data_IF_329178024981
#
_entry.id   IF_329178024981
#
_cell.length_a   1.000
_cell.length_b   1.000
_cell.length_c   1.000
_cell.angle_alpha   90.00
_cell.angle_beta   90.00
_cell.angle_gamma   90.00
#
_symmetry.space_group_name_H-M   'P 1'
#
loop_
_entity.id
_entity.type
_entity.pdbx_description
1 polymer ?
#
# COMPACT_ATOMS: atom_id res chain seq x y z
N UNK A 1 7.56 22.95 -11.66
CA UNK A 1 8.07 22.57 -10.62
C UNK A 1 8.06 20.64 -10.85
N UNK A 2 6.77 20.29 -10.12
CA UNK A 2 6.89 18.78 -9.84
C UNK A 2 6.92 18.15 -11.11
N UNK A 3 6.22 18.84 -12.06
CA UNK A 3 6.74 18.60 -13.37
C UNK A 3 8.38 18.47 -14.34
N UNK A 4 9.11 19.50 -13.90
CA UNK A 4 10.56 19.37 -13.83
C UNK A 4 10.82 18.22 -12.91
N UNK A 5 10.55 18.13 -11.65
CA UNK A 5 10.94 17.21 -10.86
C UNK A 5 11.24 15.67 -11.31
N UNK A 6 9.51 15.57 -11.62
CA UNK A 6 8.91 14.18 -12.40
C UNK A 6 10.04 13.75 -13.58
N UNK A 7 10.15 15.04 -14.46
CA UNK A 7 11.46 14.47 -15.91
C UNK A 7 12.46 14.11 -15.13
N UNK A 8 13.13 14.14 -14.39
CA UNK A 8 14.79 13.98 -13.66
C UNK A 8 13.92 12.53 -12.76
N UNK A 9 13.53 12.43 -12.99
CA UNK A 9 13.42 10.95 -11.84
C UNK A 9 13.32 9.92 -13.21
N UNK A 10 14.33 8.61 -12.92
CA UNK A 10 14.12 7.75 -13.76
C UNK A 10 14.01 6.54 -12.84
N UNK A 11 13.17 5.53 -13.92
CA UNK A 11 13.06 4.44 -13.36
C UNK A 11 14.06 3.13 -13.64
N UNK A 12 14.89 3.15 -12.43
CA UNK A 12 14.99 2.04 -12.83
C UNK A 12 15.62 0.53 -11.51
N UNK A 13 16.03 -0.11 -11.68
CA UNK A 13 16.13 -1.47 -11.41
C UNK A 13 16.37 -0.99 -10.02
N UNK A 14 15.27 -1.38 -8.54
CA UNK A 14 15.79 -1.94 -7.55
C UNK A 14 14.92 -2.89 -6.68
N UNK A 15 15.41 -2.90 -5.24
CA UNK A 15 15.04 -3.64 -4.39
C UNK A 15 13.56 -3.09 -3.61
N UNK A 16 12.78 -3.59 -3.59
CA UNK A 16 11.51 -2.97 -2.97
C UNK A 16 11.89 -3.54 -1.55
N UNK A 17 12.35 -4.67 -1.30
CA UNK A 17 12.31 -4.40 0.52
C UNK A 17 12.68 -3.39 1.35
N UNK A 18 14.17 -3.15 1.23
CA UNK A 18 14.60 -2.02 2.51
C UNK A 18 13.58 -0.79 2.26
N UNK A 19 13.14 -0.74 1.10
CA UNK A 19 12.41 0.65 1.00
C UNK A 19 11.23 0.49 1.59
N UNK A 20 10.15 -0.08 1.44
CA UNK A 20 9.23 -0.82 2.33
C UNK A 20 9.01 -1.01 3.47
N UNK A 21 10.52 -1.68 3.94
CA UNK A 21 11.27 -1.87 5.50
C UNK A 21 10.91 -0.30 6.20
N UNK A 22 11.75 0.47 5.16
CA UNK A 22 12.24 1.90 6.10
C UNK A 22 10.80 2.21 6.41
N UNK A 23 9.75 2.69 5.77
CA UNK A 23 8.23 3.09 5.44
C UNK A 23 7.85 2.54 6.58
N UNK A 24 7.99 1.34 6.29
CA UNK A 24 6.84 0.63 8.13
C UNK A 24 7.67 1.01 9.31
N UNK A 25 8.48 0.92 9.55
CA UNK A 25 9.37 0.79 10.69
C UNK A 25 8.96 2.55 10.72
N UNK A 26 9.08 3.96 9.79
CA UNK A 26 8.89 4.83 10.26
C UNK A 26 7.32 5.35 10.77
N UNK A 27 6.44 4.50 10.14
CA UNK A 27 4.98 3.99 10.52
C UNK A 27 4.89 3.93 12.13
N UNK A 28 5.95 2.88 12.12
CA UNK A 28 5.43 2.05 13.77
C UNK A 28 5.57 2.88 14.46
N UNK A 29 6.94 3.78 14.72
CA UNK A 29 7.82 5.21 15.53
C UNK A 29 6.70 5.64 15.27
N UNK A 30 5.58 5.94 14.88
CA UNK A 30 4.31 7.28 15.11
C UNK A 30 3.47 6.47 15.82
N UNK A 31 3.05 5.13 15.34
CA UNK A 31 1.74 4.97 15.44
C UNK A 31 1.38 4.32 16.30
N UNK A 32 2.47 3.01 16.70
CA UNK A 32 2.29 2.43 17.79
C UNK A 32 2.12 3.02 19.00
N UNK A 33 2.82 4.79 19.40
CA UNK A 33 2.31 5.30 20.64
C UNK A 33 1.08 6.12 20.61
N UNK A 34 0.59 6.16 19.07
CA UNK A 34 -0.86 7.14 19.14
C UNK A 34 -1.87 6.30 18.90
N UNK A 35 -1.68 5.25 19.00
CA UNK A 35 -3.04 4.04 18.40
C UNK A 35 -2.97 2.80 18.68
N UNK A 36 -1.72 2.55 19.27
CA UNK A 36 -1.50 1.26 19.79
C UNK A 36 -1.39 0.16 18.84
N UNK A 37 -1.61 0.53 17.28
CA UNK A 37 -1.27 -0.22 16.12
C UNK A 37 -0.35 -0.36 15.78
N UNK A 38 0.06 -2.06 15.76
CA UNK A 38 1.35 -2.32 15.07
C UNK A 38 1.45 -3.00 13.96
N UNK A 39 2.50 -2.76 13.26
CA UNK A 39 2.46 -2.85 11.80
C UNK A 39 3.61 -4.07 11.96
N UNK A 40 3.04 -4.86 11.42
CA UNK A 40 4.03 -6.31 10.86
C UNK A 40 4.61 -6.53 9.57
N UNK A 41 5.75 -6.48 9.62
CA UNK A 41 6.84 -7.07 8.01
C UNK A 41 6.67 -8.54 7.52
N UNK A 42 6.46 -9.06 6.64
CA UNK A 42 7.01 -10.11 6.24
C UNK A 42 7.28 -9.91 5.21
N UNK A 43 8.34 -11.84 4.61
CA UNK A 43 8.17 -11.98 3.13
C UNK A 43 8.32 -13.02 3.05
N UNK A 44 8.43 -13.98 1.97
CA UNK A 44 8.48 -15.58 1.64
C UNK A 44 9.67 -15.88 1.24
N UNK A 45 10.38 -15.21 1.97
CA UNK A 45 12.23 -15.85 2.00
C UNK A 45 12.80 -16.32 0.74
N UNK A 46 12.39 -15.42 -0.23
CA UNK A 46 12.51 -15.26 -1.54
C UNK A 46 13.72 -13.85 -2.09
N UNK A 47 13.99 -13.97 -1.42
CA UNK A 47 15.42 -12.73 -1.37
C UNK A 47 15.57 -12.15 -2.76
N UNK A 48 15.57 -10.74 -2.60
CA UNK A 48 15.78 -9.83 -4.00
C UNK A 48 14.36 -9.63 -4.63
N UNK A 49 13.42 -8.90 -3.89
CA UNK A 49 12.80 -8.48 -4.96
C UNK A 49 12.77 -7.27 -5.66
N UNK A 50 13.43 -7.34 -6.76
CA UNK A 50 13.34 -6.37 -7.70
C UNK A 50 12.38 -5.68 -8.64
N UNK A 51 12.08 -4.91 -8.43
CA UNK A 51 11.13 -3.99 -9.84
C UNK A 51 11.80 -2.73 -10.62
N UNK A 52 11.55 -2.70 -11.55
CA UNK A 52 11.65 -1.32 -12.23
C UNK A 52 10.86 0.31 -11.60
N UNK A 53 11.63 0.90 -11.22
CA UNK A 53 11.08 1.86 -9.99
C UNK A 53 11.26 3.05 -9.85
N UNK A 54 10.85 4.06 -9.25
CA UNK A 54 10.93 5.15 -8.60
C UNK A 54 11.18 5.19 -7.52
N UNK A 55 12.09 5.40 -6.68
CA UNK A 55 12.63 5.30 -5.12
C UNK A 55 11.66 5.84 -4.10
N UNK A 56 11.02 7.38 -4.36
CA UNK A 56 10.54 7.90 -3.66
C UNK A 56 8.96 7.63 -4.22
N UNK A 57 8.55 7.50 -5.24
CA UNK A 57 7.10 7.36 -5.63
C UNK A 57 6.74 5.61 -4.96
N UNK A 58 7.87 5.07 -4.54
CA UNK A 58 7.49 3.74 -4.09
C UNK A 58 7.00 3.71 -2.59
N UNK A 59 7.96 4.74 -2.01
CA UNK A 59 7.69 5.09 -0.49
C UNK A 59 6.72 5.62 -0.36
N UNK A 60 5.95 6.63 -1.43
CA UNK A 60 4.68 7.86 -0.91
C UNK A 60 3.59 6.33 -1.45
N UNK A 61 3.60 5.40 -2.43
CA UNK A 61 2.55 4.40 -2.61
C UNK A 61 2.40 3.23 -1.41
N UNK A 62 3.74 3.10 -0.57
CA UNK A 62 2.86 2.24 0.70
C UNK A 62 3.15 3.32 1.78
N UNK A 63 3.28 4.47 1.83
CA UNK A 63 3.17 5.48 3.09
C UNK A 63 1.36 5.80 3.18
N UNK A 64 0.62 5.61 1.62
CA UNK A 64 -0.53 6.01 1.62
C UNK A 64 -1.48 4.90 1.52
N UNK A 65 -1.03 3.98 0.94
CA UNK A 65 -1.72 2.26 1.90
C UNK A 65 -1.97 2.27 3.33
N UNK A 66 -0.39 2.85 3.67
CA UNK A 66 -0.71 2.38 5.09
C UNK A 66 -1.47 3.61 6.31
N UNK A 67 -1.41 4.58 5.86
CA UNK A 67 -2.04 5.87 6.10
C UNK A 67 -3.63 5.36 6.00
N UNK A 68 -3.85 4.76 4.83
CA UNK A 68 -5.54 4.18 4.60
C UNK A 68 -5.71 3.34 5.33
N UNK A 69 -5.04 2.17 5.68
CA UNK A 69 -4.61 0.84 6.54
C UNK A 69 -5.44 1.64 8.12
N UNK A 70 -4.40 2.49 8.47
CA UNK A 70 -4.12 2.66 9.90
C UNK A 70 -5.71 3.84 10.33
N UNK A 71 -5.85 4.42 9.32
CA UNK A 71 -7.20 4.96 9.39
C UNK A 71 -8.59 4.25 9.79
N UNK A 72 -8.62 3.11 9.23
CA UNK A 72 -9.96 2.83 9.16
C UNK A 72 -9.40 1.21 10.38
N UNK A 73 -8.53 1.22 10.61
CA UNK A 73 -8.36 0.09 12.04
C UNK A 73 -8.67 0.41 13.34
N UNK A 74 -9.12 -0.34 14.17
CA UNK A 74 -9.58 0.11 15.83
C UNK A 74 -8.15 -0.09 16.29
N UNK A 75 -7.93 0.81 17.27
CA UNK A 75 -7.07 1.49 18.30
C UNK A 75 -5.96 -0.15 18.75
N UNK A 76 -5.29 -0.24 18.75
CA UNK A 76 -4.77 -1.79 19.55
C UNK A 76 -4.99 -2.92 18.41
N UNK A 77 -5.15 -2.75 17.02
CA UNK A 77 -5.16 -3.81 16.05
C UNK A 77 -3.78 -3.70 15.40
N UNK A 78 -3.34 -4.75 14.31
CA UNK A 78 -2.76 -5.32 13.59
C UNK A 78 -2.71 -4.23 12.14
N UNK A 79 -1.33 -4.51 11.39
CA UNK A 79 -1.57 -3.95 10.11
C UNK A 79 -0.51 -4.55 9.89
N UNK A 80 -0.53 -5.45 8.38
CA UNK A 80 0.49 -6.00 8.06
C UNK A 80 0.91 -6.14 6.84
N UNK A 81 2.06 -6.20 6.39
CA UNK A 81 2.81 -5.83 4.87
C UNK A 81 3.38 -6.88 5.12
N UNK A 82 3.54 -7.73 3.68
CA UNK A 82 4.06 -8.66 3.05
C UNK A 82 4.48 -8.64 1.64
N UNK A 83 5.23 -9.04 1.77
CA UNK A 83 5.79 -9.17 0.59
C UNK A 83 6.51 -10.31 -0.41
N UNK A 84 5.67 -10.83 -1.32
CA UNK A 84 6.29 -12.05 -2.23
C UNK A 84 6.61 -12.02 -3.71
N UNK A 85 7.26 -13.01 -3.95
CA UNK A 85 7.67 -13.42 -5.32
C UNK A 85 7.05 -14.13 -6.24
N UNK A 86 6.35 -13.80 -6.64
CA UNK A 86 5.53 -14.94 -7.65
C UNK A 86 6.08 -15.64 -8.76
N UNK A 87 5.66 -16.82 -9.15
CA UNK A 87 6.27 -18.00 -10.14
C UNK A 87 7.07 -17.07 -11.46
N UNK A 88 6.39 -16.03 -11.88
CA UNK A 88 6.54 -15.56 -13.02
C UNK A 88 7.98 -14.34 -12.76
N UNK A 89 8.22 -14.38 -11.45
CA UNK A 89 9.27 -13.03 -11.15
C UNK A 89 8.71 -12.43 -11.08
N UNK A 90 7.52 -11.82 -10.93
CA UNK A 90 6.37 -10.88 -10.54
C UNK A 90 6.97 -10.21 -9.06
N UNK A 91 6.54 -9.28 -8.20
CA UNK A 91 6.27 -8.56 -6.94
C UNK A 91 5.45 -8.40 -6.37
N UNK A 92 4.89 -9.10 -5.60
CA UNK A 92 3.79 -8.74 -4.85
C UNK A 92 3.67 -8.19 -3.71
N UNK A 93 3.41 -6.93 -3.16
CA UNK A 93 3.27 -6.26 -1.99
C UNK A 93 1.61 -6.34 -1.89
N UNK A 94 1.38 -6.73 -0.79
CA UNK A 94 -0.20 -6.63 0.79
C UNK A 94 -0.02 -5.41 1.55
N UNK A 95 -0.80 -5.24 1.56
CA UNK A 95 -1.35 -4.61 2.99
C UNK A 95 -2.21 -4.79 3.62
N UNK A 96 -2.65 -5.43 4.78
CA UNK A 96 -3.65 -5.88 5.14
C UNK A 96 -4.13 -5.55 6.44
N UNK A 97 -5.14 -4.90 6.82
CA UNK A 97 -5.49 -4.11 8.03
C UNK A 97 -6.93 -5.22 8.14
N UNK A 98 -7.43 -4.91 9.89
CA UNK A 98 -8.08 -5.56 10.49
C UNK A 98 -9.76 -4.44 10.83
N UNK A 99 -9.76 -3.59 9.93
CA UNK A 99 -10.83 -2.65 9.86
C UNK A 99 -12.14 -3.42 9.40
N UNK A 100 -12.95 -2.92 9.06
CA UNK A 100 -14.35 -3.02 8.51
C UNK A 100 -14.83 -3.66 7.20
N UNK A 101 -13.70 -3.47 6.20
CA UNK A 101 -13.10 -4.39 5.04
C UNK A 101 -14.10 -3.16 4.07
N UNK A 102 -15.10 -3.24 2.90
CA UNK A 102 -15.25 -2.44 1.75
C UNK A 102 -16.86 -3.28 2.14
N UNK A 103 -17.68 -2.66 2.17
CA UNK A 103 -19.28 -2.79 1.56
C UNK A 103 -19.46 -2.73 0.15
N UNK A 104 -18.28 -2.24 -0.75
CA UNK A 104 -18.86 -2.39 -1.97
C UNK A 104 -18.20 -3.78 -2.63
N UNK A 105 -19.35 -4.07 -3.71
CA UNK A 105 -19.26 -5.29 -4.36
C UNK A 105 -17.68 -4.85 -5.22
N UNK A 106 -17.92 -4.27 -6.23
CA UNK A 106 -16.75 -3.22 -7.16
C UNK A 106 -15.93 -2.27 -6.32
N UNK A 107 -14.47 -3.12 -5.58
CA UNK A 107 -13.77 -2.30 -5.55
C UNK A 107 -12.85 -1.49 -6.48
N UNK A 108 -12.99 -1.41 -7.41
CA UNK A 108 -12.53 -0.27 -8.36
C UNK A 108 -12.81 1.00 -8.08
N UNK A 109 -14.04 0.78 -7.19
CA UNK A 109 -14.59 2.40 -7.36
C UNK A 109 -13.56 3.01 -6.35
N UNK A 110 -13.03 2.33 -5.31
CA UNK A 110 -12.36 3.04 -3.95
C UNK A 110 -11.39 4.18 -4.66
N UNK A 111 -10.46 4.13 -6.08
CA UNK A 111 -9.63 4.13 -6.55
C UNK A 111 -10.14 6.11 -7.23
N UNK A 112 -11.53 6.06 -7.34
CA UNK A 112 -11.71 7.36 -8.15
C UNK A 112 -11.77 8.29 -7.11
N UNK A 113 -11.06 9.49 -7.95
CA UNK A 113 -11.00 10.97 -6.93
C UNK A 113 -12.09 10.95 -5.96
N UNK A 114 -11.40 11.36 -4.56
CA UNK A 114 -12.85 11.98 -3.59
C UNK A 114 -14.17 10.28 -3.22
N UNK A 115 -13.28 9.54 -3.50
CA UNK A 115 -14.28 8.30 -3.41
C UNK A 115 -14.14 7.69 -1.75
N UNK A 116 -15.26 7.94 -1.03
CA UNK A 116 -14.61 7.30 0.39
C UNK A 116 -16.14 6.20 0.65
N UNK A 117 -15.86 5.23 0.92
CA UNK A 117 -17.17 4.34 1.26
C UNK A 117 -16.60 3.06 2.55
N UNK A 118 -15.24 3.72 3.23
CA UNK A 118 -15.37 2.80 4.39
C UNK A 118 -16.20 3.12 5.10
N UNK A 119 -16.77 2.22 6.02
CA UNK A 119 -17.81 2.49 6.87
C UNK A 119 -17.52 3.56 8.25
N UNK A 120 -16.49 3.47 8.74
CA UNK A 120 -15.51 4.41 9.63
C UNK A 120 -15.22 5.57 9.02
N UNK A 121 -16.16 6.31 8.60
CA UNK A 121 -15.13 7.54 8.32
C UNK A 121 -14.93 8.25 9.73
N UNK A 122 -13.44 8.80 9.74
CA UNK A 122 -13.27 9.70 10.44
C UNK A 122 -12.71 10.99 10.04
N UNK A 123 -13.78 11.50 8.85
CA UNK A 123 -13.80 12.60 7.74
C UNK A 123 -12.17 13.22 7.86
N UNK A 124 -11.34 12.49 7.68
CA UNK A 124 -9.86 12.50 7.51
C UNK A 124 -9.32 12.69 6.59
N UNK A 125 -9.85 11.31 5.59
CA UNK A 125 -10.01 11.25 4.12
C UNK A 125 -10.60 11.97 2.95
N UNK A 126 -9.96 12.36 2.05
CA UNK A 126 -10.87 13.51 1.18
C UNK A 126 -10.96 12.70 -0.04
N UNK A 127 -10.40 10.97 -0.12
CA UNK A 127 -10.40 10.59 -1.25
C UNK A 127 -9.52 10.80 -2.51
N UNK A 128 -8.56 10.98 -1.68
CA UNK A 128 -6.89 11.24 -2.62
C UNK A 128 -6.60 10.37 -2.49
N UNK A 129 -5.89 9.99 -1.50
CA UNK A 129 -4.49 8.82 -1.19
C UNK A 129 -4.86 7.88 -1.87
N UNK A 130 -5.81 7.28 -2.37
CA UNK A 130 -5.94 5.93 -3.02
C UNK A 130 -5.63 6.53 -4.55
N UNK A 131 -6.62 7.65 -5.05
CA UNK A 131 -6.27 7.78 -6.37
C UNK A 131 -4.71 8.12 -6.56
N UNK A 132 -4.03 9.04 -5.79
CA UNK A 132 -2.34 9.22 -5.96
C UNK A 132 -2.30 7.89 -5.98
N UNK A 133 -2.40 7.21 -5.74
CA UNK A 133 -1.46 5.14 -5.45
C UNK A 133 -2.00 4.63 -7.06
N UNK A 134 -3.61 4.57 -7.14
CA UNK A 134 -3.68 4.39 -8.36
C UNK A 134 -2.86 4.94 -9.41
N UNK A 135 -3.03 5.70 -9.38
CA UNK A 135 -2.06 6.53 -10.31
C UNK A 135 -0.57 6.16 -10.17
N UNK A 136 0.35 5.99 -9.11
CA UNK A 136 2.03 6.03 -9.46
C UNK A 136 1.81 4.24 -9.29
N UNK A 137 1.01 3.35 -9.36
CA UNK A 137 0.80 2.35 -9.69
C UNK A 137 0.43 1.98 -10.75
N UNK A 138 0.04 2.44 -11.56
CA UNK A 138 -0.17 2.70 -13.11
C UNK A 138 1.44 3.35 -13.53
N UNK A 139 1.51 4.08 -13.10
CA UNK A 139 2.86 4.75 -13.66
C UNK A 139 4.05 3.56 -13.48
N UNK A 140 3.97 2.96 -12.62
CA UNK A 140 5.02 1.59 -12.77
C UNK A 140 4.28 0.37 -13.38
N UNK A 141 3.52 0.44 -14.43
CA UNK A 141 3.35 -0.66 -15.12
C UNK A 141 2.60 -1.86 -13.98
N UNK A 142 2.45 -1.57 -12.76
CA UNK A 142 1.85 -2.55 -11.76
C UNK A 142 0.08 -2.25 -11.85
N UNK A 143 -0.46 -3.44 -11.13
CA UNK A 143 -1.79 -3.80 -11.16
C UNK A 143 -2.12 -3.37 -9.39
N UNK A 144 -3.43 -3.05 -9.16
CA UNK A 144 -3.36 -2.91 -7.58
C UNK A 144 -5.14 -3.44 -7.32
N UNK A 145 -5.24 -4.02 -6.68
CA UNK A 145 -6.65 -4.78 -6.14
C UNK A 145 -6.67 -4.68 -4.79
N UNK A 146 -8.12 -3.67 -4.61
CA UNK A 146 -8.65 -3.76 -2.99
C UNK A 146 -9.48 -5.22 -3.21
N UNK A 147 -9.58 -5.78 -1.53
CA UNK A 147 -10.82 -6.81 -2.01
C UNK A 147 -10.79 -6.73 -0.05
N UNK A 148 -11.88 -7.44 0.74
CA UNK A 148 -11.59 -8.15 1.83
C UNK A 148 -11.47 -9.13 1.81
N UNK A 149 -10.38 -9.22 3.02
CA UNK A 149 -9.81 -10.36 3.75
C UNK A 149 -11.07 -11.78 3.37
N UNK A 150 -9.69 -12.73 3.38
CA UNK A 150 -10.35 -14.19 3.01
C UNK A 150 -11.31 -14.34 4.79
N UNK A 151 -10.26 -14.36 5.41
CA UNK A 151 -10.75 -14.28 7.01
C UNK A 151 -12.41 -13.72 7.18
N UNK A 152 -12.30 -12.85 6.68
CA UNK A 152 -13.55 -11.63 6.58
C UNK A 152 -13.03 -10.29 7.94
N UNK A 153 -12.07 -10.27 8.10
CA UNK A 153 -11.23 -9.77 9.08
C UNK A 153 -10.63 -8.29 9.04
N UNK A 154 -11.29 -7.65 7.75
CA UNK A 154 -10.78 -6.27 7.48
C UNK A 154 -10.64 -6.50 5.43
N UNK A 155 -9.55 -5.30 5.37
CA UNK A 155 -9.31 -5.13 3.97
C UNK A 155 -8.40 -5.96 3.26
N UNK A 156 -7.64 -5.86 2.39
CA UNK A 156 -6.68 -6.19 1.70
C UNK A 156 -6.33 -5.47 0.10
N UNK A 157 -5.21 -4.71 0.51
CA UNK A 157 -4.43 -4.02 -1.25
C UNK A 157 -3.42 -4.87 -1.57
N UNK A 158 -3.55 -5.26 -2.40
CA UNK A 158 -2.46 -6.17 -3.35
C UNK A 158 -2.14 -5.20 -4.56
N UNK A 159 -0.58 -5.11 -4.73
CA UNK A 159 -0.03 -4.64 -5.95
C UNK A 159 0.62 -5.75 -6.81
N UNK A 160 0.41 -5.91 -7.23
CA UNK A 160 1.31 -6.53 -8.45
C UNK A 160 2.12 -5.96 -9.12
N UNK A 161 3.50 -5.69 -9.35
CA UNK A 161 4.68 -5.22 -10.57
C UNK A 161 5.11 -6.02 -11.28
N UNK A 162 5.58 -5.78 -12.37
CA UNK A 162 6.11 -6.72 -13.71
C UNK A 162 7.15 -7.13 -12.96
N UNK A 163 7.55 -8.35 -13.97
CA UNK A 163 8.91 -8.81 -13.53
C UNK A 163 9.57 -7.55 -13.98
N UNK A 164 11.22 -7.86 -13.79
CA UNK A 164 12.24 -6.74 -14.55
C UNK A 164 12.66 -7.72 -15.67
#
# INVERSE_FOLDING_TARGET
KDEVALSKEKIKKLDVEPIIKSVVDDFNNIYKLKKGIKISYENDGKNKYFINGIENRIEQIVANLLENAISFSKDNSDVKVRISKLDDNKVMVNVLDEGQGFREKDTNKIFKRFYSNRPDKFGQHSGLGLNIVKNLVDLHNASIKASNRLDGKGASMEIIFPKV
#
